data_IF_359946586400
#
_entry.id   IF_359946586400
#
_cell.length_a   1.000
_cell.length_b   1.000
_cell.length_c   1.000
_cell.angle_alpha   90.00
_cell.angle_beta   90.00
_cell.angle_gamma   90.00
#
_symmetry.space_group_name_H-M   'P 1'
#
loop_
_entity.id
_entity.type
_entity.pdbx_description
1 polymer ?
#
# COMPACT_ATOMS: atom_id res chain seq x y z
N UNK A 1 17.06 8.88 -22.53
CA UNK A 1 17.74 9.22 -20.89
C UNK A 1 17.25 8.51 -20.60
N UNK A 2 17.17 7.92 -19.32
CA UNK A 2 16.46 6.69 -18.29
C UNK A 2 15.03 7.45 -17.96
N UNK A 3 14.11 6.86 -18.22
CA UNK A 3 13.17 7.27 -17.70
C UNK A 3 12.70 6.70 -15.86
N UNK A 4 13.58 5.78 -15.12
CA UNK A 4 13.87 5.73 -13.74
C UNK A 4 14.00 6.61 -13.47
N UNK A 5 13.00 7.59 -11.96
CA UNK A 5 12.83 8.51 -11.24
C UNK A 5 14.13 8.56 -10.54
N UNK A 6 14.61 9.68 -10.62
CA UNK A 6 15.61 10.00 -9.73
C UNK A 6 15.07 9.80 -7.77
N UNK A 7 14.10 9.71 -7.39
CA UNK A 7 13.72 10.19 -6.25
C UNK A 7 12.34 9.07 -6.44
N UNK A 8 11.95 8.46 -5.25
CA UNK A 8 10.37 7.60 -4.96
C UNK A 8 10.02 8.03 -3.78
N UNK A 9 8.69 7.82 -3.84
CA UNK A 9 7.88 8.09 -2.53
C UNK A 9 7.54 6.69 -2.11
N UNK A 10 7.67 6.50 -0.93
CA UNK A 10 7.29 4.99 -0.59
C UNK A 10 6.02 4.95 0.68
N UNK A 11 4.76 4.38 0.73
CA UNK A 11 3.77 4.35 1.52
C UNK A 11 4.32 2.96 2.45
N UNK A 12 4.61 3.13 3.61
CA UNK A 12 4.21 2.04 4.82
C UNK A 12 3.44 1.17 4.79
N UNK A 13 3.11 0.36 4.74
CA UNK A 13 1.53 -0.49 4.60
C UNK A 13 1.90 -1.51 5.91
N UNK A 14 3.24 -2.10 6.59
CA UNK A 14 3.18 -3.06 7.52
C UNK A 14 2.13 -3.34 8.54
N UNK A 15 2.26 -1.70 9.65
CA UNK A 15 1.73 -1.80 10.67
C UNK A 15 -0.17 -1.88 10.22
N UNK A 16 -0.80 -1.71 9.59
CA UNK A 16 -1.93 -1.85 8.79
C UNK A 16 -1.90 -3.72 8.16
N UNK A 17 -1.18 -3.39 7.20
CA UNK A 17 -1.52 -5.13 6.33
C UNK A 17 -1.01 -6.31 7.33
N UNK A 18 0.50 -5.97 7.93
CA UNK A 18 1.02 -7.18 8.29
C UNK A 18 -0.37 -7.20 9.99
N UNK A 19 -0.15 -6.20 10.87
CA UNK A 19 -1.34 -7.12 11.55
C UNK A 19 -2.61 -7.57 11.37
N UNK A 20 -2.97 -7.19 10.44
CA UNK A 20 -4.32 -7.45 10.03
C UNK A 20 -4.07 -8.74 9.58
N UNK A 21 -3.49 -9.59 9.32
CA UNK A 21 -3.43 -11.29 8.96
C UNK A 21 -2.87 -12.08 10.16
N UNK A 22 -2.46 -11.72 11.21
CA UNK A 22 -1.96 -11.84 12.42
C UNK A 22 -2.71 -12.20 13.64
N UNK A 23 -3.67 -11.98 13.36
CA UNK A 23 -4.73 -11.89 14.70
C UNK A 23 -4.99 -11.30 15.30
N UNK A 24 -5.49 -11.55 16.67
CA UNK A 24 -5.58 -10.45 17.58
C UNK A 24 -4.60 -11.09 18.74
N UNK A 25 -3.78 -11.70 18.03
CA UNK A 25 -2.76 -11.79 19.44
C UNK A 25 -1.49 -10.77 19.67
N UNK A 26 -1.29 -9.96 18.93
CA UNK A 26 -0.31 -8.70 18.98
C UNK A 26 -0.68 -7.72 19.99
N UNK A 27 0.14 -7.55 21.09
CA UNK A 27 -0.21 -6.51 21.88
C UNK A 27 -0.24 -5.39 21.40
N UNK A 28 -1.23 -4.33 21.56
CA UNK A 28 -1.21 -3.04 21.54
C UNK A 28 -0.21 -2.31 21.72
N UNK A 29 0.79 -2.02 22.93
CA UNK A 29 2.18 -1.37 22.92
C UNK A 29 3.18 -1.92 21.79
N UNK A 30 3.08 -3.43 21.19
CA UNK A 30 3.77 -3.60 20.67
C UNK A 30 3.85 -3.22 19.01
N UNK A 31 2.69 -3.04 18.62
CA UNK A 31 2.09 -2.01 17.22
C UNK A 31 2.69 -0.82 17.41
N UNK A 32 2.29 -0.05 18.52
CA UNK A 32 2.49 1.15 19.31
C UNK A 32 4.42 1.36 18.86
N UNK A 33 5.21 0.39 19.27
CA UNK A 33 6.68 0.41 19.31
C UNK A 33 7.32 0.74 17.75
N UNK A 34 6.62 -0.79 17.59
CA UNK A 34 7.09 -0.86 15.54
C UNK A 34 6.56 0.90 14.55
N UNK A 35 5.41 1.57 15.02
CA UNK A 35 5.29 2.49 14.13
C UNK A 35 5.83 3.37 15.03
N UNK A 36 6.47 3.38 16.11
CA UNK A 36 6.93 4.52 16.61
C UNK A 36 8.48 4.32 15.82
N UNK A 37 9.33 3.52 16.18
CA UNK A 37 10.34 3.24 15.77
C UNK A 37 10.54 3.47 14.01
N UNK A 38 9.75 2.88 13.05
CA UNK A 38 8.98 3.10 11.54
C UNK A 38 9.23 4.39 11.71
N UNK A 39 8.67 5.73 12.54
CA UNK A 39 8.99 6.94 12.26
C UNK A 39 10.21 7.78 12.23
N UNK A 40 11.21 7.12 12.74
CA UNK A 40 12.53 7.32 13.00
C UNK A 40 13.69 6.76 11.96
N UNK A 41 12.52 5.94 10.32
CA UNK A 41 13.35 5.99 9.58
C UNK A 41 13.62 6.78 8.49
N UNK A 42 12.83 8.17 8.43
CA UNK A 42 12.44 8.88 7.48
C UNK A 42 11.49 9.01 6.22
N UNK A 43 10.82 7.73 6.51
CA UNK A 43 9.66 7.11 6.04
C UNK A 43 8.76 8.44 6.54
N UNK A 44 8.26 9.35 5.04
CA UNK A 44 7.10 9.93 4.94
C UNK A 44 5.57 9.89 5.29
N UNK A 45 5.55 8.48 4.83
CA UNK A 45 4.03 7.78 5.00
C UNK A 45 3.56 6.99 5.32
N UNK A 46 2.90 6.34 6.52
CA UNK A 46 2.71 5.76 7.29
C UNK A 46 1.36 5.16 7.56
N UNK A 47 0.99 3.92 7.27
CA UNK A 47 -0.91 3.23 7.54
C UNK A 47 -0.58 2.37 8.47
N UNK A 48 -0.87 2.71 9.47
CA UNK A 48 -1.05 2.42 11.14
C UNK A 48 -2.36 1.38 11.72
N UNK A 49 -3.45 1.49 10.78
CA UNK A 49 -4.50 1.23 11.56
C UNK A 49 -5.37 0.98 10.37
N UNK A 50 -6.67 0.23 10.71
CA UNK A 50 -7.52 0.12 9.83
C UNK A 50 -9.08 0.16 10.57
N UNK A 51 -9.88 0.66 10.49
CA UNK A 51 -11.38 1.09 11.28
C UNK A 51 -11.95 0.20 10.34
N UNK A 52 -12.22 -1.03 10.12
CA UNK A 52 -13.12 -2.38 9.76
C UNK A 52 -13.35 -2.74 11.03
N UNK A 53 -14.54 -4.16 10.81
CA UNK A 53 -15.15 -4.82 11.34
C UNK A 53 -14.33 -5.74 12.30
N UNK A 54 -14.13 -5.41 13.78
CA UNK A 54 -12.99 -6.23 14.26
C UNK A 54 -13.36 -7.49 14.21
N UNK A 55 -14.63 -8.65 14.37
CA UNK A 55 -14.78 -9.51 13.70
C UNK A 55 -14.56 -10.39 12.42
N UNK A 56 -14.32 -9.40 11.92
CA UNK A 56 -13.71 -9.86 10.60
C UNK A 56 -12.39 -9.84 10.53
N UNK A 57 -11.88 -8.57 11.14
CA UNK A 57 -10.13 -8.35 10.92
C UNK A 57 -10.33 -8.29 12.67
N UNK A 58 -9.76 -9.33 13.70
CA UNK A 58 -9.55 -9.20 14.94
C UNK A 58 -8.03 -8.53 15.08
N UNK A 59 -7.08 -8.14 14.19
CA UNK A 59 -5.98 -7.56 14.30
C UNK A 59 -6.12 -6.28 14.14
N UNK A 60 -7.14 -5.34 14.19
CA UNK A 60 -7.34 -4.14 14.35
C UNK A 60 -8.58 -3.81 15.26
N UNK A 61 -8.62 -4.30 15.97
CA UNK A 61 -9.98 -4.51 16.75
C UNK A 61 -9.88 -3.03 17.67
N UNK A 62 -8.14 -3.09 18.36
CA UNK A 62 -7.46 -2.27 18.82
C UNK A 62 -6.94 -0.50 18.31
N UNK A 63 -7.60 -0.38 17.01
CA UNK A 63 -7.23 1.17 16.33
C UNK A 63 -7.61 2.17 16.69
N UNK A 64 -7.85 2.56 17.76
CA UNK A 64 -8.32 3.56 18.32
C UNK A 64 -7.31 4.05 19.30
N UNK A 65 -6.86 2.63 20.36
CA UNK A 65 -5.80 3.03 21.31
C UNK A 65 -4.36 3.07 20.89
N UNK A 66 -4.19 2.21 19.51
CA UNK A 66 -3.09 2.60 19.06
C UNK A 66 -3.02 3.74 17.84
N UNK A 67 -4.03 4.44 17.44
CA UNK A 67 -3.66 5.86 17.41
C UNK A 67 -3.47 6.63 18.29
N UNK A 68 -4.30 6.26 19.43
CA UNK A 68 -4.17 7.21 20.98
C UNK A 68 -2.72 7.14 21.56
N UNK A 69 -1.99 6.10 21.22
CA UNK A 69 -1.01 5.43 22.02
C UNK A 69 0.24 5.82 21.10
N UNK A 70 0.72 6.05 19.52
CA UNK A 70 1.61 6.41 18.76
C UNK A 70 2.13 7.56 19.17
N UNK A 71 3.44 8.18 19.19
CA UNK A 71 4.29 9.20 18.49
C UNK A 71 4.57 9.97 17.64
N UNK A 72 3.61 10.68 17.11
CA UNK A 72 4.21 11.61 15.71
C UNK A 72 5.09 12.10 15.63
N UNK A 73 6.48 11.56 14.32
CA UNK A 73 7.62 12.43 14.15
C UNK A 73 7.02 13.28 13.34
N UNK A 74 7.34 14.37 13.77
CA UNK A 74 7.58 15.40 12.73
C UNK A 74 7.87 15.35 10.75
N UNK A 75 7.07 15.74 10.47
CA UNK A 75 7.26 15.25 8.30
C UNK A 75 6.56 14.31 8.05
N UNK A 76 6.20 12.93 8.65
CA UNK A 76 5.38 12.04 8.57
C UNK A 76 3.85 12.24 8.75
N UNK A 77 2.88 11.51 7.68
CA UNK A 77 2.05 11.43 7.51
C UNK A 77 1.44 10.12 7.96
N UNK A 78 0.47 10.15 9.11
CA UNK A 78 -0.21 8.54 9.99
C UNK A 78 -1.27 8.56 9.20
N UNK A 79 -1.90 7.38 8.47
CA UNK A 79 -2.71 7.20 7.93
C UNK A 79 -3.54 5.92 8.38
N UNK A 80 -5.08 5.87 8.17
CA UNK A 80 -5.85 4.74 8.60
C UNK A 80 -6.50 4.48 7.90
N UNK A 81 -6.91 3.01 7.28
CA UNK A 81 -7.56 2.64 6.44
C UNK A 81 -9.43 2.47 6.92
N UNK A 82 -10.36 2.80 6.02
CA UNK A 82 -11.61 2.87 6.26
C UNK A 82 -12.47 2.23 4.92
N UNK A 83 -13.82 1.49 4.98
CA UNK A 83 -14.21 1.01 3.46
C UNK A 83 -15.78 1.23 3.86
N UNK A 84 -15.83 1.48 5.02
CA UNK A 84 -17.62 2.57 4.99
C UNK A 84 -17.58 3.77 5.80
N UNK A 85 -18.91 4.49 6.23
CA UNK A 85 -18.95 5.80 6.60
C UNK A 85 -18.64 5.54 8.40
N UNK A 86 -18.77 4.83 8.24
CA UNK A 86 -18.88 3.94 10.08
C UNK A 86 -17.26 3.89 10.75
N UNK A 87 -16.40 3.49 9.66
CA UNK A 87 -14.87 3.37 9.58
C UNK A 87 -14.40 5.09 9.74
N UNK A 88 -14.90 5.71 8.48
CA UNK A 88 -14.05 6.93 8.40
C UNK A 88 -14.73 7.80 9.90
N UNK A 89 -16.05 7.82 10.10
CA UNK A 89 -16.22 8.35 11.46
C UNK A 89 -15.52 8.17 12.39
N UNK A 90 -15.18 6.78 12.64
CA UNK A 90 -13.92 6.37 13.59
C UNK A 90 -12.33 7.34 13.63
N UNK A 91 -12.51 6.76 12.30
CA UNK A 91 -11.14 7.64 11.75
C UNK A 91 -11.19 9.11 11.63
N UNK A 92 -11.82 10.35 12.00
CA UNK A 92 -12.28 11.49 11.94
C UNK A 92 -12.35 11.98 13.42
N UNK A 93 -12.76 10.87 14.37
CA UNK A 93 -13.09 10.93 15.99
C UNK A 93 -11.23 10.90 16.46
N UNK A 94 -10.73 10.62 15.95
CA UNK A 94 -9.33 10.17 16.37
C UNK A 94 -8.36 11.56 15.71
N UNK A 95 -8.76 12.32 14.89
CA UNK A 95 -8.00 13.57 15.06
C UNK A 95 -6.30 13.77 15.07
N UNK A 96 -6.07 12.88 14.99
CA UNK A 96 -4.16 12.01 14.89
C UNK A 96 -4.02 11.94 13.09
N UNK A 97 -5.00 11.46 12.37
CA UNK A 97 -4.39 11.20 11.08
C UNK A 97 -4.69 11.92 9.95
N UNK A 98 -3.74 11.82 9.42
CA UNK A 98 -3.96 12.12 7.82
C UNK A 98 -5.01 11.66 7.12
N UNK A 99 -5.96 12.22 6.84
CA UNK A 99 -7.28 11.97 6.29
C UNK A 99 -7.16 12.08 4.87
N UNK A 100 -7.14 11.24 3.51
CA UNK A 100 -7.56 11.58 2.25
C UNK A 100 -8.40 10.41 1.94
N UNK A 101 -9.09 11.31 1.23
CA UNK A 101 -10.40 10.41 0.43
C UNK A 101 -9.67 9.75 -0.97
N UNK A 102 -10.41 8.37 -0.90
CA UNK A 102 -9.83 7.51 -2.20
C UNK A 102 -11.25 6.83 -2.37
N UNK A 103 -11.06 7.20 -4.07
CA UNK A 103 -12.06 5.94 -4.74
C UNK A 103 -11.44 4.56 -4.91
N UNK A 104 -12.50 3.57 -4.86
CA UNK A 104 -11.53 2.12 -4.86
C UNK A 104 -12.46 1.65 -6.09
N UNK A 105 -12.41 0.78 -6.85
CA UNK A 105 -12.82 0.33 -8.10
C UNK A 105 -11.67 -0.96 -8.23
N UNK A 106 -12.34 -2.03 -8.78
CA UNK A 106 -11.78 -3.35 -8.88
C UNK A 106 -12.05 -3.85 -10.47
N UNK A 107 -10.68 -4.87 -10.91
CA UNK A 107 -10.95 -4.98 -12.15
C UNK A 107 -11.40 -6.42 -12.15
N UNK A 108 -11.53 -7.13 -10.95
CA UNK A 108 -12.55 -8.51 -10.94
C UNK A 108 -13.56 -7.96 -10.15
N UNK A 109 -14.94 -8.92 -10.35
CA UNK A 109 -16.06 -8.73 -10.08
C UNK A 109 -16.25 -10.41 -8.88
N UNK A 110 -16.01 -11.17 -9.35
CA UNK A 110 -15.76 -12.01 -8.08
C UNK A 110 -14.96 -11.48 -7.16
N UNK A 111 -14.01 -10.79 -7.49
CA UNK A 111 -13.29 -10.30 -5.88
C UNK A 111 -14.18 -9.23 -5.05
N UNK A 112 -14.59 -8.29 -6.14
CA UNK A 112 -15.31 -7.33 -5.81
C UNK A 112 -16.71 -7.79 -4.68
N UNK A 113 -17.22 -8.90 -5.24
CA UNK A 113 -18.19 -9.74 -4.34
C UNK A 113 -17.39 -10.72 -3.25
N UNK A 114 -16.39 -10.98 -3.11
CA UNK A 114 -15.49 -11.62 -2.02
C UNK A 114 -15.20 -10.42 -1.27
N UNK A 115 -15.03 -9.72 -1.30
CA UNK A 115 -13.60 -8.50 -0.62
C UNK A 115 -15.31 -7.54 -0.13
N UNK A 116 -16.46 -7.14 -0.88
CA UNK A 116 -17.19 -5.88 -0.81
C UNK A 116 -18.56 -6.36 -0.56
N UNK A 117 -18.80 -7.44 -1.08
CA UNK A 117 -20.42 -8.01 -1.17
C UNK A 117 -21.00 -7.43 -2.12
N UNK A 118 -20.58 -6.72 -2.78
CA UNK A 118 -21.39 -5.78 -3.75
C UNK A 118 -20.85 -6.50 -5.59
N UNK A 119 -22.07 -5.88 -6.26
CA UNK A 119 -21.56 -5.57 -7.71
C UNK A 119 -21.02 -4.87 -8.09
N UNK A 120 -20.59 -5.00 -9.47
CA UNK A 120 -20.25 -3.80 -10.00
C UNK A 120 -20.80 -2.31 -10.04
N UNK A 121 -22.11 -2.68 -10.49
CA UNK A 121 -23.21 -1.45 -10.05
C UNK A 121 -23.48 -0.76 -9.12
N UNK A 122 -23.33 -1.56 -8.08
CA UNK A 122 -23.56 -1.16 -6.57
C UNK A 122 -22.37 -0.34 -6.25
N UNK A 123 -21.23 -0.73 -6.69
CA UNK A 123 -19.67 -0.33 -5.95
C UNK A 123 -19.55 1.17 -7.04
N UNK A 124 -19.98 1.16 -8.13
CA UNK A 124 -19.88 2.13 -8.85
C UNK A 124 -20.82 3.95 -8.30
N UNK A 125 -22.04 2.89 -8.07
CA UNK A 125 -22.91 3.97 -7.23
C UNK A 125 -22.85 4.25 -6.14
N UNK A 126 -21.80 3.38 -5.53
CA UNK A 126 -21.43 3.77 -3.41
C UNK A 126 -20.46 5.28 -4.30
N UNK A 127 -19.13 5.60 -5.25
CA UNK A 127 -18.63 5.97 -5.34
C UNK A 127 -18.64 7.82 -5.36
N UNK A 128 -20.01 7.92 -5.84
CA UNK A 128 -20.34 9.73 -5.41
C UNK A 128 -21.06 9.78 -4.13
N UNK A 129 -21.26 9.30 -3.38
CA UNK A 129 -21.92 9.29 -1.91
C UNK A 129 -21.01 9.61 -1.01
N UNK A 130 -19.47 8.34 -1.50
CA UNK A 130 -18.19 8.52 -0.81
C UNK A 130 -17.61 9.77 -1.01
N UNK A 131 -17.85 10.60 -2.02
CA UNK A 131 -16.96 11.66 -2.06
C UNK A 131 -17.76 12.75 -1.27
N UNK A 132 -18.60 12.87 -1.61
CA UNK A 132 -20.31 13.93 -0.96
C UNK A 132 -19.61 14.02 0.71
N UNK A 133 -19.47 12.35 1.11
CA UNK A 133 -19.64 11.88 2.40
C UNK A 133 -17.66 12.74 2.90
N UNK A 134 -16.55 12.92 2.21
CA UNK A 134 -15.66 13.75 2.73
C UNK A 134 -15.41 15.04 2.28
N UNK A 135 -16.23 15.40 1.43
CA UNK A 135 -16.36 16.84 1.38
C UNK A 135 -16.91 17.12 2.33
N UNK A 136 -18.13 16.92 3.08
CA UNK A 136 -18.91 17.33 4.39
C UNK A 136 -18.12 17.19 5.60
N UNK A 137 -16.71 16.80 5.22
CA UNK A 137 -15.76 16.56 6.36
C UNK A 137 -14.30 17.21 6.37
N UNK A 138 -14.48 18.34 5.05
CA UNK A 138 -13.62 18.39 4.19
C UNK A 138 -12.28 17.67 4.02
N UNK A 139 -12.14 16.55 3.84
CA UNK A 139 -11.47 15.28 3.40
C UNK A 139 -11.18 15.99 2.44
N UNK A 140 -9.78 16.09 1.31
CA UNK A 140 -9.71 16.24 0.09
C UNK A 140 -10.01 14.69 -0.71
N UNK A 141 -10.48 14.63 -1.91
CA UNK A 141 -10.48 13.24 -2.79
C UNK A 141 -9.65 13.24 -3.69
N UNK A 142 -8.10 12.92 -3.19
CA UNK A 142 -7.27 12.93 -4.65
C UNK A 142 -6.57 11.72 -5.36
N UNK A 143 -7.01 10.55 -4.72
CA UNK A 143 -6.52 9.18 -5.12
C UNK A 143 -7.48 8.52 -5.38
N UNK A 144 -7.41 7.94 -6.55
CA UNK A 144 -8.17 6.49 -7.04
C UNK A 144 -7.27 5.35 -6.85
N UNK A 145 -8.13 4.15 -6.87
CA UNK A 145 -7.48 2.78 -6.23
C UNK A 145 -8.03 1.65 -7.88
N UNK A 146 -6.81 1.19 -8.30
CA UNK A 146 -7.85 -0.05 -9.09
C UNK A 146 -7.67 -1.67 -8.41
N UNK A 147 -8.28 -2.57 -7.61
CA UNK A 147 -7.72 -3.37 -7.01
C UNK A 147 -7.92 -5.00 -7.95
N UNK A 148 -6.83 -5.46 -7.64
CA UNK A 148 -6.61 -6.73 -8.76
C UNK A 148 -6.44 -6.27 -10.04
N UNK A 149 -5.38 -5.76 -10.07
CA UNK A 149 -5.51 -4.83 -11.72
C UNK A 149 -4.43 -6.29 -12.73
N UNK A 150 -3.54 -6.99 -12.00
CA UNK A 150 -3.29 -7.46 -12.94
C UNK A 150 -3.55 -8.97 -12.30
N UNK A 151 -4.51 -9.08 -12.23
CA UNK A 151 -4.76 -10.55 -12.33
C UNK A 151 -5.76 -10.91 -11.10
N UNK A 152 -6.03 -12.26 -11.34
CA UNK A 152 -7.26 -12.28 -9.82
C UNK A 152 -7.55 -13.95 -9.91
N UNK A 153 -7.18 -14.73 -8.93
CA UNK A 153 -7.74 -15.72 -8.21
C UNK A 153 -8.68 -16.93 -8.47
N UNK A 154 -9.70 -15.56 -9.24
CA UNK A 154 -11.19 -16.30 -8.98
C UNK A 154 -11.82 -16.35 -10.38
N UNK A 155 -11.11 -15.19 -11.30
CA UNK A 155 -11.40 -14.96 -12.59
C UNK A 155 -10.18 -14.91 -13.70
N UNK A 156 -8.92 -15.55 -13.00
CA UNK A 156 -7.96 -15.67 -14.15
C UNK A 156 -7.12 -13.99 -14.21
N UNK A 157 -6.83 -14.00 -15.97
CA UNK A 157 -6.21 -12.80 -15.77
C UNK A 157 -7.32 -11.59 -16.61
N UNK A 158 -6.71 -10.86 -15.64
CA UNK A 158 -7.26 -9.22 -16.09
C UNK A 158 -6.44 -8.58 -17.07
N UNK A 159 -7.26 -8.34 -18.17
CA UNK A 159 -7.07 -7.04 -19.78
C UNK A 159 -6.77 -6.03 -19.28
N UNK A 160 -5.98 -5.52 -20.21
CA UNK A 160 -5.24 -4.58 -19.83
C UNK A 160 -5.96 -2.98 -19.89
N UNK A 161 -6.94 -3.23 -21.31
CA UNK A 161 -8.04 -2.41 -21.57
C UNK A 161 -9.02 -2.71 -20.49
N UNK A 162 -9.40 -3.62 -19.69
CA UNK A 162 -10.24 -3.26 -18.63
C UNK A 162 -9.80 -2.21 -17.57
N UNK A 163 -8.48 -2.90 -17.41
CA UNK A 163 -8.10 -1.71 -16.47
C UNK A 163 -7.88 -0.39 -16.80
N UNK A 164 -7.60 0.41 -17.68
CA UNK A 164 -7.48 1.32 -18.73
C UNK A 164 -9.22 1.85 -18.15
N UNK A 165 -10.05 1.27 -18.98
CA UNK A 165 -11.50 1.55 -18.35
C UNK A 165 -11.69 2.08 -16.97
N UNK A 166 -11.03 0.94 -16.20
CA UNK A 166 -11.74 1.28 -14.53
C UNK A 166 -10.94 2.76 -14.15
N UNK A 167 -9.93 3.11 -14.50
CA UNK A 167 -9.61 4.51 -14.70
C UNK A 167 -9.67 5.40 -14.74
N UNK A 168 -10.19 4.77 -16.05
CA UNK A 168 -11.22 6.71 -16.86
C UNK A 168 -12.18 6.86 -16.01
N UNK A 169 -12.94 5.14 -15.87
CA UNK A 169 -14.26 5.42 -14.60
C UNK A 169 -14.16 5.88 -13.25
N UNK A 170 -13.29 5.57 -12.81
CA UNK A 170 -12.47 6.74 -11.41
C UNK A 170 -12.21 7.92 -11.95
N UNK A 171 -11.50 8.38 -12.82
CA UNK A 171 -11.46 10.05 -13.15
C UNK A 171 -12.99 10.75 -14.06
N UNK A 172 -13.83 9.94 -14.50
CA UNK A 172 -15.22 10.16 -14.96
C UNK A 172 -16.05 10.64 -13.56
N UNK A 173 -15.57 9.39 -12.19
CA UNK A 173 -16.59 9.86 -11.35
C UNK A 173 -16.07 10.86 -10.44
N UNK A 174 -14.71 11.06 -10.59
CA UNK A 174 -14.18 12.24 -10.05
C UNK A 174 -14.56 13.80 -10.10
N UNK A 175 -14.37 13.78 -11.44
CA UNK A 175 -14.76 15.09 -12.33
C UNK A 175 -16.18 15.47 -12.28
N UNK A 176 -17.03 14.55 -12.06
CA UNK A 176 -18.89 14.30 -12.41
C UNK A 176 -18.74 14.97 -10.72
N UNK A 177 -18.31 14.73 -9.70
CA UNK A 177 -18.10 15.03 -8.27
C UNK A 177 -17.41 16.78 -7.89
N UNK A 178 -16.99 17.15 -9.33
CA UNK A 178 -16.36 18.35 -9.41
C UNK A 178 -14.84 17.64 -8.16
N UNK A 179 -14.12 16.88 -8.22
CA UNK A 179 -13.02 16.54 -7.40
C UNK A 179 -12.20 16.00 -8.75
N UNK A 180 -10.90 16.07 -8.09
CA UNK A 180 -9.63 15.71 -9.59
C UNK A 180 -8.62 14.83 -8.75
N UNK A 181 -8.75 13.66 -9.10
CA UNK A 181 -7.56 12.88 -8.85
C UNK A 181 -6.10 13.07 -9.60
N UNK A 182 -5.08 13.04 -8.69
CA UNK A 182 -3.83 13.31 -9.00
C UNK A 182 -2.78 11.93 -9.40
N UNK A 183 -3.26 11.03 -8.59
CA UNK A 183 -2.74 9.49 -7.99
C UNK A 183 -3.50 8.19 -8.46
N UNK A 184 -3.29 7.55 -9.37
CA UNK A 184 -3.74 6.35 -9.14
C UNK A 184 -3.60 4.87 -8.92
N UNK A 185 -3.61 4.37 -7.99
CA UNK A 185 -2.91 3.15 -7.35
C UNK A 185 -3.27 2.22 -8.06
N UNK A 186 -1.96 0.87 -8.69
CA UNK A 186 -2.44 -0.01 -9.55
C UNK A 186 -2.44 -1.41 -8.35
N UNK A 187 -3.14 -2.30 -7.59
CA UNK A 187 -2.95 -3.41 -7.13
C UNK A 187 -2.96 -4.74 -8.28
N UNK A 188 -1.64 -5.08 -7.33
CA UNK A 188 -1.11 -6.75 -7.73
C UNK A 188 -1.33 -7.44 -6.34
N UNK A 189 -3.39 -6.98 -6.42
CA UNK A 189 -3.24 -7.72 -4.83
C UNK A 189 -3.23 -9.60 -4.70
N UNK A 190 -3.23 -9.83 -5.62
CA UNK A 190 -3.08 -11.47 -5.70
C UNK A 190 -1.40 -11.72 -6.18
N UNK A 191 -0.44 -11.11 -6.66
CA UNK A 191 0.74 -11.19 -7.33
C UNK A 191 0.76 -12.10 -8.71
N UNK A 192 0.01 -11.56 -9.24
CA UNK A 192 -0.36 -11.84 -10.39
C UNK A 192 0.55 -11.36 -11.44
N UNK A 193 1.38 -10.34 -11.35
CA UNK A 193 1.52 -9.14 -12.39
C UNK A 193 3.34 -9.74 -12.59
N UNK A 194 3.67 -9.63 -14.12
CA UNK A 194 5.35 -10.03 -14.43
C UNK A 194 6.08 -9.01 -14.96
N UNK A 195 6.69 -8.27 -15.42
CA UNK A 195 7.62 -7.30 -15.18
C UNK A 195 7.03 -6.58 -16.34
N UNK A 196 6.68 -7.81 -18.36
CA UNK A 196 6.42 -7.29 -19.31
C UNK A 196 4.54 -6.63 -19.10
N UNK A 197 4.07 -7.46 -18.09
CA UNK A 197 2.68 -6.60 -18.19
C UNK A 197 2.40 -5.83 -17.28
N UNK A 198 3.59 -5.50 -15.93
CA UNK A 198 3.55 -4.13 -15.14
C UNK A 198 3.83 -3.06 -16.47
N UNK A 199 4.71 -3.05 -17.44
CA UNK A 199 4.93 -2.51 -18.41
C UNK A 199 4.20 -1.99 -19.30
N UNK A 200 3.22 -3.42 -19.63
CA UNK A 200 1.62 -3.12 -20.87
C UNK A 200 0.81 -2.55 -19.96
N UNK A 201 0.13 -2.25 -18.60
CA UNK A 201 -0.44 -1.72 -17.93
C UNK A 201 -0.20 -0.52 -17.82
N UNK A 202 0.60 0.19 -17.31
CA UNK A 202 1.39 1.25 -16.88
C UNK A 202 1.32 2.02 -18.21
N UNK A 203 2.06 1.69 -19.38
CA UNK A 203 2.13 2.14 -20.45
C UNK A 203 0.69 2.48 -21.13
N UNK A 204 -0.08 1.85 -21.32
CA UNK A 204 -1.53 1.92 -21.55
C UNK A 204 -2.22 2.60 -20.75
N UNK A 205 -2.03 2.87 -19.61
CA UNK A 205 -2.98 3.81 -18.52
C UNK A 205 -2.44 5.13 -18.73
N UNK A 206 -0.92 5.31 -19.02
CA UNK A 206 0.07 6.78 -19.13
C UNK A 206 -0.87 6.94 -20.50
N UNK A 207 -0.54 6.36 -21.48
CA UNK A 207 -0.85 6.81 -23.07
C UNK A 207 -2.28 7.37 -22.92
N UNK A 208 -3.27 6.93 -22.30
CA UNK A 208 -4.72 7.33 -22.08
C UNK A 208 -4.80 8.42 -21.22
N UNK A 209 -4.23 8.50 -19.93
CA UNK A 209 -4.31 9.38 -19.03
C UNK A 209 -2.76 10.09 -18.41
N UNK A 210 -2.35 10.91 -19.53
CA UNK A 210 -0.92 10.96 -19.58
C UNK A 210 -0.96 12.22 -18.14
N UNK A 211 -1.68 13.02 -17.75
CA UNK A 211 -2.01 14.03 -16.33
C UNK A 211 -2.38 13.20 -15.38
N UNK A 212 -2.22 11.69 -15.07
CA UNK A 212 -2.46 11.08 -13.83
C UNK A 212 -1.15 10.33 -13.46
N UNK A 213 -0.73 10.56 -12.04
CA UNK A 213 0.27 10.08 -11.81
C UNK A 213 -0.28 8.46 -11.34
N UNK A 214 0.73 7.83 -11.14
CA UNK A 214 0.07 5.96 -10.94
C UNK A 214 1.36 5.49 -9.55
N UNK A 215 0.73 4.82 -9.17
CA UNK A 215 1.03 3.91 -7.93
C UNK A 215 1.22 2.63 -8.01
N UNK A 216 2.18 1.77 -7.62
CA UNK A 216 1.72 0.00 -7.67
C UNK A 216 1.80 -0.04 -6.38
N UNK A 217 0.94 -1.16 -6.10
CA UNK A 217 0.92 -1.52 -5.01
C UNK A 217 0.78 -3.19 -5.37
N UNK A 218 2.35 -3.68 -5.28
CA UNK A 218 2.41 -4.80 -5.05
C UNK A 218 3.18 -5.74 -4.40
N UNK A 219 2.21 -7.24 -4.70
CA UNK A 219 2.63 -8.45 -3.71
C UNK A 219 3.83 -9.19 -4.00
N UNK A 220 4.40 -10.25 -3.40
CA UNK A 220 5.69 -10.44 -3.61
C UNK A 220 5.27 -12.11 -3.51
N UNK A 221 3.91 -12.72 -3.05
CA UNK A 221 3.83 -14.09 -2.98
C UNK A 221 3.92 -14.78 -3.84
N UNK A 222 4.66 -14.87 -5.44
CA UNK A 222 5.63 -15.15 -6.13
C UNK A 222 6.59 -14.96 -6.55
N UNK A 223 7.18 -14.02 -5.53
CA UNK A 223 8.60 -13.45 -5.99
C UNK A 223 8.99 -12.91 -7.04
N UNK A 224 8.18 -12.49 -7.13
CA UNK A 224 7.97 -10.83 -8.54
C UNK A 224 7.87 -9.72 -8.10
N UNK A 225 7.61 -9.69 -7.05
CA UNK A 225 7.28 -7.89 -6.74
C UNK A 225 8.29 -6.88 -6.80
N UNK A 226 9.77 -7.19 -6.35
CA UNK A 226 10.49 -6.67 -6.83
C UNK A 226 11.30 -6.30 -8.25
N UNK A 227 10.89 -7.51 -8.91
CA UNK A 227 11.17 -7.07 -10.64
C UNK A 227 10.39 -6.63 -11.00
N UNK A 228 8.85 -6.84 -10.27
CA UNK A 228 7.75 -5.66 -10.74
C UNK A 228 7.66 -4.33 -10.18
N UNK A 229 8.46 -3.96 -9.11
CA UNK A 229 8.89 -2.71 -8.77
C UNK A 229 9.77 -2.02 -9.74
N UNK A 230 10.87 -2.63 -10.05
CA UNK A 230 11.86 -2.17 -10.99
C UNK A 230 11.29 -1.67 -12.66
N UNK A 231 10.28 -3.01 -12.96
CA UNK A 231 9.53 -2.70 -14.44
C UNK A 231 8.85 -1.48 -14.19
N UNK A 232 8.08 -1.03 -12.97
CA UNK A 232 7.54 0.36 -12.63
C UNK A 232 8.40 1.39 -12.61
N UNK A 233 9.45 1.13 -11.78
CA UNK A 233 10.61 2.28 -12.19
C UNK A 233 11.00 2.55 -13.56
N UNK A 234 11.18 1.22 -14.55
CA UNK A 234 11.51 1.83 -16.01
C UNK A 234 10.69 2.69 -16.81
N UNK A 235 9.26 2.61 -16.22
CA UNK A 235 8.10 3.31 -16.62
C UNK A 235 8.21 4.73 -16.31
N UNK A 236 8.64 5.14 -15.40
CA UNK A 236 8.70 6.11 -14.78
C UNK A 236 7.76 6.49 -13.32
N UNK A 237 6.97 5.19 -12.60
CA UNK A 237 6.36 4.95 -11.69
C UNK A 237 7.17 5.71 -10.69
N UNK A 238 6.84 6.55 -9.30
CA UNK A 238 7.66 6.60 -8.08
C UNK A 238 7.08 6.58 -7.03
N UNK A 239 5.61 6.29 -6.79
CA UNK A 239 4.78 5.84 -5.93
C UNK A 239 5.02 4.22 -5.57
N UNK A 240 5.30 4.42 -4.49
CA UNK A 240 5.12 2.42 -4.22
C UNK A 240 4.70 2.17 -2.76
N UNK A 241 3.96 1.65 -2.72
CA UNK A 241 3.58 0.70 -1.27
C UNK A 241 4.14 -0.50 -1.31
N UNK A 242 5.01 -0.71 0.19
CA UNK A 242 5.74 -1.33 0.55
C UNK A 242 4.86 -1.60 2.07
N UNK A 243 5.96 -2.67 2.45
CA UNK A 243 5.44 -3.37 3.90
C UNK A 243 7.34 -3.86 4.48
N UNK A 244 7.24 -3.00 5.54
CA UNK A 244 8.38 -3.66 6.55
C UNK A 244 8.51 -5.27 6.62
N UNK A 245 9.81 -5.64 6.47
CA UNK A 245 9.79 -7.33 6.67
C UNK A 245 9.10 -7.85 5.99
N UNK A 246 8.33 -7.28 4.84
CA UNK A 246 7.46 -7.98 4.31
C UNK A 246 6.10 -8.33 4.04
N UNK A 247 6.20 -7.64 5.36
CA UNK A 247 4.53 -8.07 6.13
C UNK A 247 3.43 -7.94 5.15
N UNK A 248 2.37 -8.23 5.78
CA UNK A 248 0.91 -8.39 5.01
C UNK A 248 0.32 -9.41 4.37
N UNK A 249 -0.67 -8.87 3.18
CA UNK A 249 -1.38 -9.88 2.24
C UNK A 249 -3.07 -9.89 2.52
N UNK A 250 -3.79 -10.07 1.66
CA UNK A 250 -4.86 -10.09 1.67
C UNK A 250 -5.47 -11.25 2.24
N UNK A 251 -6.30 -11.22 3.68
CA UNK A 251 -7.11 -12.49 3.54
C UNK A 251 -8.48 -13.03 2.69
N UNK A 252 -8.73 -12.26 1.77
CA UNK A 252 -9.47 -12.98 0.89
C UNK A 252 -9.44 -13.08 -0.34
N UNK A 253 -7.72 -13.06 -0.75
CA UNK A 253 -7.25 -13.50 -1.91
C UNK A 253 -6.80 -14.78 -1.71
N UNK A 254 -7.57 -15.90 -1.24
CA UNK A 254 -7.30 -17.14 -1.50
C UNK A 254 -6.65 -17.58 -2.17
N UNK A 255 -5.48 -17.65 -1.04
CA UNK A 255 -3.82 -18.63 -1.24
C UNK A 255 -3.49 -18.69 0.42
N UNK A 256 -3.14 -19.71 0.64
CA UNK A 256 -2.71 -20.32 1.75
C UNK A 256 -0.63 -20.05 1.96
N UNK A 257 -0.21 -19.55 2.85
CA UNK A 257 1.02 -19.15 2.54
C UNK A 257 1.88 -17.85 1.98
N UNK A 258 2.53 -17.13 2.46
CA UNK A 258 3.16 -15.86 2.14
C UNK A 258 3.72 -15.77 1.50
N UNK A 259 3.68 -14.64 0.62
CA UNK A 259 4.48 -13.09 0.81
C UNK A 259 3.50 -12.08 0.46
N UNK A 260 3.18 -11.21 1.64
CA UNK A 260 2.28 -9.73 1.61
C UNK A 260 2.78 -8.85 0.29
N UNK A 261 3.01 -7.44 1.08
CA UNK A 261 3.49 -6.78 0.16
C UNK A 261 5.34 -6.70 -0.25
N UNK A 262 5.50 -6.04 -1.15
CA UNK A 262 6.90 -5.97 -1.35
C UNK A 262 7.94 -5.44 -0.14
N UNK A 263 9.07 -5.50 0.31
CA UNK A 263 9.85 -5.55 1.46
C UNK A 263 10.37 -4.46 1.20
N UNK A 264 9.80 -3.45 1.98
CA UNK A 264 10.45 -1.95 2.44
C UNK A 264 11.60 -1.90 2.51
N UNK A 265 12.22 -2.98 3.28
CA UNK A 265 14.25 -2.30 3.42
C UNK A 265 14.87 -2.97 2.00
N UNK A 266 13.67 -4.25 0.99
CA UNK A 266 14.89 -4.53 -0.42
C UNK A 266 14.37 -4.06 -1.08
N UNK A 267 13.36 -3.05 -0.90
CA UNK A 267 13.15 -2.28 -1.99
C UNK A 267 14.15 -1.17 -1.46
N UNK A 268 14.20 -0.45 -0.20
CA UNK A 268 15.22 0.28 -0.44
C UNK A 268 16.59 0.27 -0.69
N UNK A 269 17.05 -0.82 -0.30
CA UNK A 269 18.35 -1.18 -0.56
C UNK A 269 18.50 -1.42 -1.99
N UNK A 270 17.44 -1.51 -3.03
CA UNK A 270 17.34 -1.68 -4.36
C UNK A 270 17.45 -0.21 -4.77
N UNK A 271 17.01 0.96 -4.04
CA UNK A 271 17.01 2.27 -4.67
C UNK A 271 18.21 2.99 -4.56
N UNK A 272 18.70 2.83 -3.41
CA UNK A 272 20.11 3.37 -2.77
C UNK A 272 21.41 2.67 -3.45
N UNK A 273 21.20 1.58 -4.25
CA UNK A 273 22.56 0.81 -4.80
C UNK A 273 21.92 1.27 -6.33
N UNK A 274 21.03 2.10 -6.98
CA UNK A 274 20.92 1.93 -7.95
C UNK A 274 20.81 3.96 -8.41
N UNK A 275 21.14 4.41 -7.01
CA UNK A 275 21.09 6.00 -6.99
C UNK A 275 19.57 6.66 -7.10
N UNK A 276 19.15 6.00 -6.52
CA UNK A 276 17.30 6.34 -6.28
C UNK A 276 17.21 6.96 -4.84
N UNK A 277 16.62 8.14 -4.80
CA UNK A 277 16.32 8.78 -3.29
C UNK A 277 15.33 8.14 -3.29
N UNK A 278 15.61 7.63 -1.94
CA UNK A 278 13.98 7.24 -1.12
C UNK A 278 13.91 8.77 0.34
N UNK A 279 14.99 8.69 0.55
CA UNK A 279 14.93 10.31 1.75
C UNK A 279 15.32 8.48 3.27
N UNK A 280 14.45 7.46 2.97
CA UNK A 280 15.25 6.27 3.88
C UNK A 280 16.19 5.95 4.53
N UNK A 281 16.35 6.00 6.17
CA UNK A 281 17.53 5.25 6.71
C UNK A 281 17.30 3.64 6.83
N UNK A 282 17.99 2.99 5.73
CA UNK A 282 18.17 1.55 5.53
C UNK A 282 18.11 0.71 6.53
N UNK A 283 19.69 1.72 7.76
CA UNK A 283 19.95 0.66 9.11
C UNK A 283 19.04 0.63 9.92
N UNK A 284 18.41 1.94 10.14
CA UNK A 284 17.08 2.46 11.27
C UNK A 284 15.68 1.16 10.54
N UNK A 285 15.78 1.25 8.93
CA UNK A 285 14.82 0.14 9.14
C UNK A 285 15.22 -1.45 9.30
N UNK A 286 16.11 -1.51 8.78
CA UNK A 286 16.94 -3.13 8.96
C UNK A 286 16.32 -3.40 10.59
N UNK A 287 16.80 -2.67 11.45
CA UNK A 287 16.31 -2.50 12.90
C UNK A 287 14.82 -2.93 13.11
N UNK A 288 14.10 -1.89 12.32
CA UNK A 288 12.57 -1.84 12.62
C UNK A 288 12.18 -3.50 11.96
N UNK A 289 12.66 -4.46 10.91
CA UNK A 289 11.94 -5.21 10.22
C UNK A 289 12.45 -6.39 11.42
N UNK A 290 13.73 -6.22 11.87
CA UNK A 290 14.35 -7.12 12.71
C UNK A 290 13.22 -6.92 14.16
N UNK A 291 12.84 -5.89 14.83
CA UNK A 291 11.91 -5.59 15.43
C UNK A 291 10.09 -6.09 15.06
N UNK A 292 9.99 -5.90 14.18
CA UNK A 292 8.30 -6.67 13.21
C UNK A 292 8.55 -8.52 13.65
N UNK A 293 9.70 -8.67 13.35
CA UNK A 293 10.07 -9.94 13.39
C UNK A 293 9.37 -10.99 14.72
N UNK A 294 10.62 -10.11 15.76
CA UNK A 294 10.40 -10.00 16.98
C UNK A 294 9.06 -10.05 17.53
N UNK A 295 7.89 -9.19 17.49
CA UNK A 295 6.78 -8.76 17.46
C UNK A 295 5.83 -9.35 17.37
N UNK A 296 6.36 -10.43 16.22
CA UNK A 296 5.08 -11.61 15.86
C UNK A 296 5.54 -12.67 16.09
N UNK A 297 6.91 -12.80 16.39
CA UNK A 297 7.31 -14.18 17.17
C UNK A 297 7.53 -15.35 16.22
N UNK A 298 7.48 -15.29 14.63
CA UNK A 298 8.37 -16.11 13.12
C UNK A 298 8.59 -15.53 12.62
N UNK A 299 9.72 -16.43 11.85
CA UNK A 299 10.28 -15.67 10.77
C UNK A 299 9.44 -14.88 9.41
N UNK A 300 10.46 -13.66 8.82
CA UNK A 300 9.45 -12.70 8.44
C UNK A 300 9.96 -12.60 6.58
N UNK A 301 9.67 -11.95 5.82
CA UNK A 301 9.69 -12.55 3.91
C UNK A 301 10.97 -11.84 3.64
N UNK A 302 11.54 -10.62 4.52
CA UNK A 302 12.32 -9.68 3.65
C UNK A 302 13.63 -10.26 4.15
N UNK A 303 14.55 -9.83 3.35
CA UNK A 303 16.00 -10.53 2.76
C UNK A 303 16.79 -9.17 3.41
N UNK A 304 16.82 -8.08 3.49
CA UNK A 304 18.07 -7.26 3.72
C UNK A 304 18.26 -7.55 5.26
N UNK A 305 17.09 -7.75 5.95
CA UNK A 305 16.80 -7.52 7.61
C UNK A 305 18.10 -9.01 8.42
N UNK A 306 18.60 -9.82 7.27
CA UNK A 306 19.54 -10.94 7.44
C UNK A 306 20.73 -10.54 6.66
N UNK A 307 20.47 -9.85 5.50
CA UNK A 307 21.70 -9.84 4.70
C UNK A 307 22.80 -8.90 5.00
N UNK A 308 21.87 -7.35 6.01
CA UNK A 308 22.50 -6.19 5.95
C UNK A 308 22.70 -5.58 5.11
N UNK A 309 22.86 -4.19 4.64
CA UNK A 309 23.19 -3.36 3.53
C UNK A 309 24.70 -3.43 3.17
N UNK A 310 24.79 -2.98 1.90
CA UNK A 310 25.64 -2.99 1.18
C UNK A 310 26.86 -1.59 1.79
N UNK A 311 26.01 -0.54 1.89
CA UNK A 311 27.02 0.62 2.69
C UNK A 311 27.76 -0.08 3.99
N UNK A 312 27.05 -0.92 4.98
CA UNK A 312 27.40 -1.31 6.29
C UNK A 312 29.07 -2.55 5.63
N UNK A 313 28.68 -3.00 5.06
CA UNK A 313 29.68 -3.96 3.96
C UNK A 313 30.92 -2.93 3.45
N UNK A 314 30.31 -2.04 2.80
CA UNK A 314 31.45 -0.75 2.21
C UNK A 314 32.07 -0.25 3.26
N UNK A 315 32.11 0.48 4.53
CA UNK A 315 32.66 1.20 5.72
C UNK A 315 33.35 0.26 6.57
N UNK A 316 33.03 -1.46 6.51
CA UNK A 316 34.06 -2.74 7.23
C UNK A 316 35.10 -3.31 6.23
N UNK A 317 35.16 -2.84 4.92
CA UNK A 317 36.29 -2.65 4.08
C UNK A 317 37.17 -1.91 4.07
N UNK A 318 36.75 -0.59 4.59
CA UNK A 318 37.27 1.29 4.66
C UNK A 318 37.04 1.29 3.10
N UNK A 319 35.79 1.10 2.44
CA UNK A 319 35.53 1.95 1.38
C UNK A 319 34.44 2.71 1.04
#
# INVERSE_FOLDING_TARGET
MSQIPQRVFIKEEGPREGFQIEGAGVPTARKIELIDALSQTGLQHIQIVSFVNPRLVPGMADAEDVVAGFTPAPGVAYAGLWLNQQGLQRAIASQRLDLQGKLTLYASDAFLKKNQNRTPDQQLAAQPDLIRMYRDHAIPVRTGFVTAAFGCNFEGDVAAEKVVAIVGQLLAIAEAEGEKLELVGLGDTMAWATPDRIQRVVGMVQDAYPDIELSLHLHDTRGLGLANAYAGLQMGVRHFDAAVAGLGGCPFAAHQGAAGNICTEDFVLMCDEMGIETGVDLERLIECARLAEDILGHPLPGKVKQGGSLAAMRRRLGR
#
